data_IF_582367524050
#
_entry.id   IF_582367524050
#
_cell.length_a   1.000
_cell.length_b   1.000
_cell.length_c   1.000
_cell.angle_alpha   90.00
_cell.angle_beta   90.00
_cell.angle_gamma   90.00
#
_symmetry.space_group_name_H-M   'P 1'
#
loop_
_entity.id
_entity.type
_entity.pdbx_description
1 polymer ?
#
# COMPACT_ATOMS: atom_id res chain seq x y z
N UNK A 1 26.09 21.10 16.97
CA UNK A 1 24.61 21.59 17.18
C UNK A 1 24.25 20.19 17.39
N UNK A 2 23.38 20.13 18.48
CA UNK A 2 22.96 18.71 18.24
C UNK A 2 21.24 19.01 18.15
N UNK A 3 20.87 17.86 17.26
CA UNK A 3 19.76 17.72 17.00
C UNK A 3 19.07 16.76 18.35
N UNK A 4 18.26 18.19 18.41
CA UNK A 4 17.13 17.37 19.62
C UNK A 4 16.23 16.38 18.71
N UNK A 5 16.12 15.31 18.75
CA UNK A 5 15.45 14.25 17.92
C UNK A 5 13.99 14.21 19.38
N UNK A 6 12.92 15.23 18.47
CA UNK A 6 11.70 15.39 19.53
C UNK A 6 11.18 13.74 19.38
N UNK A 7 11.12 12.89 20.44
CA UNK A 7 10.10 11.80 20.91
C UNK A 7 8.82 12.10 20.06
N UNK A 8 7.96 11.77 18.97
CA UNK A 8 6.79 12.35 18.71
C UNK A 8 5.97 11.04 20.14
N UNK A 9 5.01 11.47 20.73
CA UNK A 9 4.24 10.81 21.83
C UNK A 9 3.53 9.27 20.78
N UNK A 10 3.51 8.31 21.10
CA UNK A 10 3.35 7.06 20.12
C UNK A 10 1.54 6.75 20.33
N UNK A 11 1.15 8.28 20.07
CA UNK A 11 -0.28 8.61 19.71
C UNK A 11 -1.37 7.52 18.53
N UNK A 12 -1.14 6.37 18.92
CA UNK A 12 -2.14 5.16 18.08
C UNK A 12 -3.55 5.81 18.02
N UNK A 13 -4.14 6.05 16.67
CA UNK A 13 -5.35 6.82 16.64
C UNK A 13 -6.45 5.58 16.17
N UNK A 14 -6.92 4.82 17.04
CA UNK A 14 -7.89 4.48 16.68
C UNK A 14 -9.78 3.98 17.35
N UNK A 15 -10.26 3.31 15.98
CA UNK A 15 -11.56 3.73 16.06
C UNK A 15 -12.04 2.25 15.33
N UNK A 16 -13.02 1.85 15.95
CA UNK A 16 -14.06 0.92 14.85
C UNK A 16 -15.09 1.30 14.51
N UNK A 17 -14.90 0.39 13.42
CA UNK A 17 -16.53 0.63 12.23
C UNK A 17 -17.09 -0.38 11.75
N UNK A 18 -18.13 -0.50 10.89
CA UNK A 18 -18.76 -2.08 10.42
C UNK A 18 -17.83 -1.70 9.51
N UNK A 19 -17.83 -3.10 8.49
CA UNK A 19 -17.56 -3.06 6.69
C UNK A 19 -19.07 -3.47 6.21
N UNK A 20 -18.45 -3.70 5.07
CA UNK A 20 -20.43 -4.05 4.11
C UNK A 20 -21.25 -5.06 4.72
N UNK A 21 -20.28 -6.24 5.48
CA UNK A 21 -20.89 -7.28 5.98
C UNK A 21 -21.36 -7.40 7.41
N UNK A 22 -21.52 -6.11 8.06
CA UNK A 22 -21.69 -5.56 9.45
C UNK A 22 -20.92 -6.06 10.69
N UNK A 23 -19.05 -6.41 10.05
CA UNK A 23 -18.34 -7.45 11.23
C UNK A 23 -17.50 -5.97 11.76
N UNK A 24 -17.53 -5.84 12.76
CA UNK A 24 -16.52 -5.13 13.69
C UNK A 24 -15.05 -4.78 13.05
N UNK A 25 -14.78 -3.77 12.66
CA UNK A 25 -13.54 -3.58 12.18
C UNK A 25 -12.46 -2.87 13.43
N UNK A 26 -11.13 -2.77 13.71
CA UNK A 26 -10.58 -2.11 14.76
C UNK A 26 -9.44 -1.08 12.96
N UNK A 27 -9.87 -0.16 12.99
CA UNK A 27 -8.48 0.48 12.30
C UNK A 27 -7.52 1.49 13.29
N UNK A 28 -6.71 1.05 13.21
CA UNK A 28 -5.32 2.34 13.46
C UNK A 28 -4.92 2.83 12.88
N UNK A 29 -4.64 3.95 13.03
CA UNK A 29 -3.52 5.18 12.30
C UNK A 29 -2.67 5.45 13.14
N UNK A 30 -1.15 5.29 12.24
CA UNK A 30 -0.02 5.67 13.55
C UNK A 30 0.98 6.90 12.60
N UNK A 31 1.59 7.87 13.03
CA UNK A 31 2.82 8.60 12.20
C UNK A 31 3.98 7.22 12.78
N UNK A 32 4.99 7.19 11.92
CA UNK A 32 5.89 6.18 11.81
C UNK A 32 7.63 7.23 11.64
N UNK A 33 8.44 6.88 12.88
CA UNK A 33 9.75 7.22 11.76
C UNK A 33 10.17 5.78 11.00
N UNK A 34 10.44 6.66 9.50
CA UNK A 34 10.77 5.21 8.47
C UNK A 34 11.91 4.42 9.41
N UNK A 35 12.90 5.06 9.90
CA UNK A 35 14.52 5.02 10.65
C UNK A 35 14.14 3.83 11.71
N UNK A 36 12.99 3.84 11.79
CA UNK A 36 12.52 2.52 13.67
C UNK A 36 12.38 1.37 13.19
N UNK A 37 12.64 0.32 14.11
CA UNK A 37 12.68 -0.84 13.74
C UNK A 37 11.02 -0.98 14.04
N UNK A 38 9.97 -0.16 14.07
CA UNK A 38 9.05 -0.44 14.69
C UNK A 38 7.93 -0.27 13.21
N UNK A 39 8.41 0.27 11.63
CA UNK A 39 7.96 0.23 10.71
C UNK A 39 8.74 -1.50 10.32
N UNK A 40 9.60 -2.17 10.27
CA UNK A 40 9.77 -3.42 10.12
C UNK A 40 9.04 -4.43 10.67
N UNK A 41 9.39 -4.50 11.91
CA UNK A 41 8.16 -5.00 12.76
C UNK A 41 6.50 -4.99 11.92
N UNK A 42 5.82 -3.51 12.02
CA UNK A 42 4.83 -3.60 10.93
C UNK A 42 4.89 -4.51 9.70
N UNK A 43 5.77 -4.16 8.85
CA UNK A 43 5.45 -5.19 7.39
C UNK A 43 5.69 -6.24 7.26
N UNK A 44 6.58 -6.76 8.42
CA UNK A 44 6.71 -8.49 8.76
C UNK A 44 5.37 -8.54 9.33
N UNK A 45 4.60 -8.33 10.35
CA UNK A 45 3.58 -8.63 10.78
C UNK A 45 1.98 -8.89 9.31
N UNK A 46 2.63 -8.03 8.57
CA UNK A 46 1.79 -7.63 7.37
C UNK A 46 2.43 -8.17 6.37
N UNK A 47 3.50 -8.79 6.02
CA UNK A 47 3.78 -9.40 5.17
C UNK A 47 3.42 -10.74 4.14
N UNK A 48 3.04 -11.33 5.11
CA UNK A 48 2.24 -12.91 4.13
C UNK A 48 0.91 -12.19 3.18
N UNK A 49 0.07 -10.93 4.27
CA UNK A 49 -0.92 -10.44 3.34
C UNK A 49 -0.42 -9.57 2.35
N UNK A 50 0.50 -8.77 2.47
CA UNK A 50 0.66 -8.33 1.24
C UNK A 50 1.36 -8.76 0.16
N UNK A 51 2.43 -10.34 0.35
CA UNK A 51 2.44 -10.56 -0.42
C UNK A 51 1.17 -12.15 -0.99
N UNK A 52 0.27 -11.98 -0.20
CA UNK A 52 -0.92 -12.83 -1.19
C UNK A 52 -1.94 -11.49 -2.06
N UNK A 53 -1.49 -10.80 -1.48
CA UNK A 53 -2.09 -9.57 -2.50
C UNK A 53 -1.59 -9.08 -3.38
N UNK A 54 -0.27 -9.30 -3.84
CA UNK A 54 0.67 -8.84 -5.00
C UNK A 54 0.80 -10.09 -5.69
N UNK A 55 0.81 -10.91 -5.13
CA UNK A 55 1.38 -12.46 -6.17
C UNK A 55 0.89 -12.48 -7.37
N UNK A 56 -0.93 -12.79 -7.15
CA UNK A 56 -1.33 -12.81 -8.34
C UNK A 56 -1.41 -11.28 -9.78
N UNK A 57 -1.21 -10.62 -9.20
CA UNK A 57 -0.27 -9.25 -10.15
C UNK A 57 0.71 -9.49 -10.81
N UNK A 58 1.93 -9.80 -9.98
CA UNK A 58 3.66 -9.94 -10.30
C UNK A 58 3.47 -11.69 -11.22
N UNK A 59 2.43 -12.59 -10.79
CA UNK A 59 2.51 -13.71 -11.60
C UNK A 59 1.73 -12.72 -12.91
N UNK A 60 0.66 -13.08 -13.29
CA UNK A 60 0.02 -11.75 -14.29
C UNK A 60 1.11 -11.12 -14.96
N UNK A 61 1.74 -10.15 -14.33
CA UNK A 61 3.09 -9.30 -15.11
C UNK A 61 4.07 -10.46 -15.76
N UNK A 62 4.74 -11.43 -15.02
CA UNK A 62 5.22 -12.36 -15.45
C UNK A 62 4.61 -13.17 -17.11
N UNK A 63 3.57 -13.14 -16.86
CA UNK A 63 2.94 -13.84 -18.05
C UNK A 63 2.70 -13.15 -19.11
N UNK A 64 2.15 -11.91 -19.09
CA UNK A 64 2.48 -11.19 -20.29
C UNK A 64 3.08 -10.29 -20.16
N UNK A 65 4.54 -10.35 -19.59
CA UNK A 65 5.79 -9.62 -20.50
C UNK A 65 7.03 -10.43 -19.94
N UNK A 66 7.38 -11.57 -20.08
CA UNK A 66 8.38 -12.34 -19.92
C UNK A 66 9.87 -12.15 -20.43
N UNK A 67 10.04 -10.78 -20.97
CA UNK A 67 10.60 -10.45 -21.87
C UNK A 67 11.81 -9.24 -20.74
N UNK A 68 10.57 -8.98 -20.17
CA UNK A 68 10.65 -7.79 -18.77
C UNK A 68 11.33 -8.52 -17.31
N UNK A 69 10.68 -9.73 -16.99
CA UNK A 69 11.18 -10.14 -15.54
C UNK A 69 13.14 -10.12 -16.03
N UNK A 70 13.91 -10.32 -16.25
CA UNK A 70 15.15 -10.15 -16.23
C UNK A 70 15.91 -8.80 -16.07
N UNK A 71 15.01 -7.65 -16.22
CA UNK A 71 15.08 -6.30 -15.89
C UNK A 71 14.71 -5.76 -14.87
N UNK A 72 13.32 -6.50 -14.23
CA UNK A 72 12.91 -6.33 -12.83
C UNK A 72 12.85 -6.11 -12.05
N UNK A 73 13.08 -5.03 -10.86
CA UNK A 73 13.77 -5.15 -10.05
C UNK A 73 13.69 -6.19 -8.58
N UNK A 74 12.05 -6.57 -8.55
CA UNK A 74 11.62 -7.37 -7.99
C UNK A 74 11.63 -9.11 -8.22
N UNK A 75 11.81 -9.17 -9.90
CA UNK A 75 11.37 -10.59 -10.32
C UNK A 75 12.58 -11.10 -11.12
N UNK A 76 13.84 -10.00 -11.75
CA UNK A 76 15.12 -10.43 -11.87
C UNK A 76 15.64 -12.15 -11.63
N UNK A 77 15.18 -12.47 -10.33
CA UNK A 77 15.62 -14.03 -9.90
C UNK A 77 14.81 -14.89 -10.64
N UNK A 78 13.94 -14.81 -11.12
CA UNK A 78 12.39 -15.92 -11.91
C UNK A 78 13.40 -16.07 -13.27
N UNK A 79 13.86 -14.95 -13.89
CA UNK A 79 14.38 -15.14 -15.19
C UNK A 79 14.73 -16.34 -15.86
N UNK A 80 15.77 -17.13 -15.34
CA UNK A 80 16.02 -18.57 -15.41
C UNK A 80 14.78 -19.76 -15.92
N UNK A 81 13.75 -19.71 -14.82
CA UNK A 81 12.83 -20.02 -15.41
C UNK A 81 12.46 -20.07 -16.73
N UNK A 82 12.25 -19.30 -17.34
CA UNK A 82 11.70 -18.74 -18.53
C UNK A 82 12.76 -18.86 -19.87
N UNK A 83 13.89 -19.49 -19.85
CA UNK A 83 14.73 -19.43 -20.55
C UNK A 83 14.52 -20.75 -21.51
N UNK A 84 13.38 -21.55 -21.78
CA UNK A 84 12.99 -22.54 -21.98
C UNK A 84 11.43 -21.97 -22.86
N UNK A 85 11.65 -20.62 -22.96
CA UNK A 85 10.06 -20.43 -23.07
C UNK A 85 8.94 -20.46 -22.45
N UNK A 86 8.10 -19.64 -22.19
CA UNK A 86 7.07 -19.23 -21.54
C UNK A 86 6.14 -21.01 -21.38
N UNK A 87 5.95 -21.46 -22.51
CA UNK A 87 5.14 -22.71 -22.20
C UNK A 87 5.54 -23.92 -21.45
N UNK A 88 6.74 -23.63 -21.08
CA UNK A 88 7.43 -24.28 -20.28
C UNK A 88 7.73 -24.01 -18.57
N UNK A 89 7.24 -23.36 -18.04
CA UNK A 89 7.56 -22.50 -16.88
C UNK A 89 6.75 -23.41 -16.04
N UNK A 90 6.78 -23.83 -15.23
CA UNK A 90 6.21 -24.61 -14.30
C UNK A 90 5.48 -22.95 -13.26
N UNK A 91 4.44 -23.17 -13.43
CA UNK A 91 3.46 -21.82 -12.66
C UNK A 91 3.41 -22.36 -11.50
N UNK A 92 3.33 -23.16 -10.64
CA UNK A 92 3.50 -23.41 -9.38
C UNK A 92 4.23 -23.53 -8.44
N UNK A 93 5.79 -23.37 -8.81
CA UNK A 93 6.84 -23.48 -8.66
C UNK A 93 7.36 -21.50 -8.93
N UNK A 94 6.83 -20.95 -9.94
CA UNK A 94 7.09 -19.79 -10.30
C UNK A 94 6.14 -18.77 -8.80
N UNK A 95 5.39 -19.56 -8.85
CA UNK A 95 4.28 -18.99 -7.92
C UNK A 95 4.77 -18.51 -6.15
N UNK A 96 5.34 -19.74 -5.90
CA UNK A 96 5.84 -20.09 -4.89
C UNK A 96 7.06 -18.87 -4.30
N UNK A 97 7.82 -18.97 -5.72
CA UNK A 97 9.20 -18.11 -5.70
C UNK A 97 8.61 -16.52 -5.54
N UNK A 98 7.53 -16.56 -6.45
CA UNK A 98 7.02 -15.00 -6.03
C UNK A 98 7.05 -14.59 -5.29
N UNK A 99 5.73 -15.31 -4.08
CA UNK A 99 5.36 -15.45 -2.74
C UNK A 99 6.63 -15.38 -2.32
N UNK A 100 7.55 -15.69 -2.21
CA UNK A 100 8.89 -15.88 -1.59
C UNK A 100 9.24 -14.41 -1.56
N UNK A 101 9.81 -13.91 -2.68
CA UNK A 101 10.18 -12.67 -2.74
C UNK A 101 9.64 -11.51 -2.06
N UNK A 102 8.56 -11.89 -2.81
CA UNK A 102 7.37 -10.66 -1.95
C UNK A 102 7.12 -10.48 -0.65
N UNK A 103 7.23 -11.47 0.09
CA UNK A 103 7.35 -11.84 1.51
C UNK A 103 8.79 -11.09 2.29
N UNK A 104 9.85 -11.12 1.36
CA UNK A 104 11.00 -11.21 2.16
C UNK A 104 11.14 -9.43 1.79
N UNK A 105 10.72 -9.33 0.38
CA UNK A 105 10.77 -7.65 0.60
C UNK A 105 9.63 -6.81 1.43
N UNK A 106 8.78 -7.23 2.07
CA UNK A 106 7.66 -6.47 2.44
C UNK A 106 8.51 -6.77 4.15
N UNK A 107 8.86 -7.75 4.53
CA UNK A 107 9.20 -8.33 6.20
C UNK A 107 10.57 -7.70 5.92
N UNK A 108 11.48 -7.10 5.24
CA UNK A 108 13.07 -7.01 5.22
C UNK A 108 13.33 -5.70 4.27
N UNK A 109 13.34 -5.82 2.72
CA UNK A 109 13.66 -4.91 1.94
C UNK A 109 13.02 -3.76 2.02
N UNK A 110 11.56 -3.56 2.30
CA UNK A 110 10.88 -2.35 2.21
C UNK A 110 11.52 -1.00 3.67
N UNK A 111 11.35 -1.21 4.49
CA UNK A 111 12.33 -0.72 5.65
C UNK A 111 13.17 -0.48 5.28
N UNK A 112 14.56 -1.57 5.31
CA UNK A 112 15.81 -0.87 4.49
C UNK A 112 15.59 -0.16 3.67
N UNK A 113 15.30 -0.07 2.72
CA UNK A 113 15.43 0.78 1.87
C UNK A 113 14.73 1.82 1.88
N UNK A 114 14.22 2.46 3.09
CA UNK A 114 13.78 3.62 3.36
C UNK A 114 14.71 4.55 4.25
N UNK A 115 15.49 3.03 4.91
CA UNK A 115 16.72 3.61 5.68
C UNK A 115 17.72 4.18 4.78
N UNK A 116 17.88 4.01 3.73
CA UNK A 116 18.73 4.27 2.53
C UNK A 116 18.26 5.21 1.73
N UNK A 117 17.16 5.54 1.58
CA UNK A 117 16.33 6.92 1.20
C UNK A 117 16.18 7.96 2.34
N UNK A 118 17.26 8.45 2.30
CA UNK A 118 17.39 10.08 3.61
C UNK A 118 16.73 10.74 3.65
N UNK A 119 16.36 11.24 2.18
CA UNK A 119 15.53 12.72 1.48
C UNK A 119 14.05 12.31 1.65
N UNK A 120 13.95 11.14 0.99
CA UNK A 120 12.21 10.54 1.26
C UNK A 120 12.13 10.73 2.77
N UNK A 121 13.00 9.94 3.47
CA UNK A 121 12.65 9.71 5.56
C UNK A 121 12.52 11.88 5.97
N UNK A 122 13.47 12.53 5.70
CA UNK A 122 13.41 13.95 5.89
C UNK A 122 12.19 14.38 5.57
N UNK A 123 12.31 14.56 4.02
CA UNK A 123 10.93 15.45 3.42
C UNK A 123 9.59 15.19 3.70
N UNK A 124 9.59 14.06 3.85
CA UNK A 124 7.80 13.56 4.28
C UNK A 124 7.52 13.04 5.76
N UNK A 125 6.07 12.99 6.27
CA UNK A 125 5.53 12.37 7.80
C UNK A 125 5.14 10.88 7.26
N UNK A 126 5.51 9.77 7.96
CA UNK A 126 5.41 8.63 6.95
C UNK A 126 3.84 7.43 8.20
N UNK A 127 2.79 7.51 7.61
CA UNK A 127 1.97 6.70 8.17
C UNK A 127 1.61 5.33 7.85
N UNK A 128 1.62 4.95 8.72
CA UNK A 128 0.39 3.33 8.61
C UNK A 128 -0.81 3.69 8.90
N UNK A 129 -1.83 3.03 8.21
CA UNK A 129 -3.47 2.54 9.30
C UNK A 129 -3.44 1.30 8.23
N UNK A 130 -3.52 0.63 9.54
CA UNK A 130 -4.08 -1.15 9.32
C UNK A 130 -5.47 -1.47 9.81
N UNK A 131 -5.84 -1.98 9.46
CA UNK A 131 -7.37 -2.92 9.27
C UNK A 131 -7.28 -4.59 10.15
N UNK A 132 -8.13 -4.30 11.28
CA UNK A 132 -7.48 -5.90 12.19
C UNK A 132 -9.28 -6.08 12.66
N UNK A 133 -9.69 -7.17 12.56
CA UNK A 133 -11.08 -7.45 13.33
C UNK A 133 -11.07 -7.19 14.43
N UNK A 134 -11.59 -6.62 15.04
CA UNK A 134 -12.02 -6.14 16.38
C UNK A 134 -11.45 -7.26 17.72
N UNK A 135 -12.27 -8.45 17.66
CA UNK A 135 -12.33 -9.37 18.30
C UNK A 135 -11.01 -10.41 18.70
N UNK A 136 -11.01 -11.17 17.22
CA UNK A 136 -9.83 -11.97 17.54
C UNK A 136 -8.54 -11.00 17.20
N UNK A 137 -8.19 -9.78 16.85
CA UNK A 137 -7.93 -8.97 16.28
C UNK A 137 -6.45 -9.12 15.06
N UNK A 138 -7.34 -10.21 14.11
CA UNK A 138 -6.79 -11.00 12.78
C UNK A 138 -6.43 -9.43 11.93
N UNK A 139 -4.84 -9.59 11.46
CA UNK A 139 -5.02 -8.47 10.34
C UNK A 139 -5.62 -8.91 8.94
N UNK A 140 -6.24 -7.35 8.39
CA UNK A 140 -6.67 -7.79 7.93
C UNK A 140 -6.42 -6.83 6.06
N UNK A 141 -5.72 -6.27 6.67
CA UNK A 141 -5.28 -5.14 4.98
C UNK A 141 -4.68 -3.89 6.06
N UNK A 142 -3.57 -3.36 5.13
CA UNK A 142 -2.24 -2.38 5.32
C UNK A 142 -2.55 -1.58 4.54
N UNK A 143 -2.33 -0.36 4.60
CA UNK A 143 -1.96 1.13 4.06
C UNK A 143 -1.15 1.88 4.82
N UNK A 144 -0.11 1.72 3.72
CA UNK A 144 1.13 2.89 3.99
C UNK A 144 1.37 4.44 3.30
N UNK A 145 1.20 5.21 3.86
CA UNK A 145 1.29 6.39 2.64
C UNK A 145 2.48 7.44 3.90
N UNK A 146 2.82 8.37 2.67
CA UNK A 146 3.48 9.62 3.24
C UNK A 146 3.00 11.39 2.63
N UNK A 147 3.34 11.79 3.26
CA UNK A 147 2.81 12.89 3.27
C UNK A 147 3.91 14.34 3.23
N UNK A 148 3.85 15.23 1.96
CA UNK A 148 5.00 16.31 2.20
C UNK A 148 5.15 17.42 3.42
N UNK A 149 6.09 17.35 3.81
CA UNK A 149 6.45 18.45 5.45
C UNK A 149 6.58 19.91 4.82
N UNK A 150 6.63 20.14 3.55
CA UNK A 150 6.70 21.11 3.31
C UNK A 150 5.32 21.42 2.30
N UNK A 151 4.09 20.78 1.82
CA UNK A 151 3.02 20.89 1.21
C UNK A 151 2.21 19.80 2.46
N UNK A 152 2.12 19.97 3.48
CA UNK A 152 1.34 18.37 4.18
C UNK A 152 -0.20 18.48 3.72
N UNK A 153 -1.07 19.69 2.70
CA UNK A 153 -2.46 19.62 2.73
C UNK A 153 -2.45 19.21 1.09
N UNK A 154 -1.41 18.64 0.80
CA UNK A 154 -1.75 19.59 -0.75
C UNK A 154 -1.65 17.55 -1.47
N UNK A 155 -0.68 16.98 -1.19
CA UNK A 155 -0.41 15.66 -2.06
C UNK A 155 -0.19 14.40 -1.11
N UNK A 156 -0.82 13.30 -0.93
CA UNK A 156 -0.41 12.21 -0.16
C UNK A 156 -0.12 11.16 -1.44
N UNK A 157 1.00 10.54 -0.54
CA UNK A 157 1.30 9.29 -2.14
C UNK A 157 1.16 8.09 -0.99
N UNK A 158 0.81 7.26 -1.81
CA UNK A 158 0.52 5.44 -1.31
C UNK A 158 1.02 4.40 -1.72
N UNK A 159 2.11 4.26 -1.59
CA UNK A 159 3.28 3.13 -2.21
C UNK A 159 2.79 2.04 -1.88
N UNK A 160 2.39 1.00 -0.77
CA UNK A 160 1.79 0.84 -0.07
C UNK A 160 -0.15 0.32 -0.48
N UNK A 161 -0.20 -0.46 -0.38
CA UNK A 161 -1.71 -0.94 -0.03
C UNK A 161 -2.07 -2.25 -0.27
N UNK A 162 -2.52 -2.96 0.84
CA UNK A 162 -2.98 -4.20 0.25
C UNK A 162 -4.25 -4.77 1.33
N UNK A 163 -4.90 -5.57 0.71
CA UNK A 163 -5.84 -6.25 1.73
C UNK A 163 -6.03 -7.92 1.22
N UNK A 164 -5.74 -8.84 2.01
CA UNK A 164 -5.68 -9.97 2.50
C UNK A 164 -6.42 -10.67 1.56
N UNK A 165 -6.55 -11.07 0.63
CA UNK A 165 -7.49 -11.59 -0.69
C UNK A 165 -8.80 -12.22 -0.26
N UNK A 166 -8.86 -13.20 0.79
CA UNK A 166 -9.95 -13.93 2.02
C UNK A 166 -11.31 -12.70 2.13
N UNK A 167 -10.47 -11.30 2.43
CA UNK A 167 -11.14 -10.17 2.89
C UNK A 167 -11.62 -9.12 1.89
N UNK A 168 -11.53 -9.36 0.51
CA UNK A 168 -11.51 -8.43 -0.38
C UNK A 168 -13.13 -8.31 -0.59
N UNK A 169 -13.46 -7.38 -1.04
CA UNK A 169 -14.93 -6.92 -1.67
C UNK A 169 -15.81 -6.42 -0.27
N UNK A 170 -15.13 -6.70 1.17
CA UNK A 170 -15.72 -6.23 1.97
C UNK A 170 -16.24 -4.76 2.38
N UNK A 171 -15.80 -3.73 1.28
CA UNK A 171 -14.81 -2.10 1.59
C UNK A 171 -14.01 -1.59 2.26
N UNK A 172 -13.16 -2.70 2.95
CA UNK A 172 -12.35 -2.20 3.75
C UNK A 172 -10.94 -1.58 2.94
N UNK A 173 -11.20 -1.50 1.57
CA UNK A 173 -10.17 -1.21 0.53
C UNK A 173 -10.47 0.49 0.89
N UNK A 174 -11.92 1.15 0.38
CA UNK A 174 -12.42 2.15 0.58
C UNK A 174 -12.33 2.77 2.25
N UNK A 175 -12.18 2.24 2.98
CA UNK A 175 -12.08 2.20 4.64
C UNK A 175 -10.98 2.73 4.72
N UNK A 176 -9.76 1.73 4.43
CA UNK A 176 -8.00 2.46 4.99
C UNK A 176 -8.09 3.88 4.04
N UNK A 177 -8.25 3.98 2.33
CA UNK A 177 -8.38 4.57 1.70
C UNK A 177 -8.80 5.86 2.76
N UNK A 178 -10.39 5.83 3.45
CA UNK A 178 -11.06 6.79 3.39
C UNK A 178 -10.17 7.83 4.85
N UNK A 179 -9.26 7.02 5.58
CA UNK A 179 -8.90 6.83 6.70
C UNK A 179 -8.05 8.01 6.88
N UNK A 180 -6.58 8.12 5.64
CA UNK A 180 -6.56 9.12 4.93
C UNK A 180 -6.79 10.65 5.11
N UNK A 181 -8.69 10.64 4.39
CA UNK A 181 -9.06 11.85 4.53
C UNK A 181 -9.79 12.07 5.90
N UNK A 182 -10.26 11.69 6.35
CA UNK A 182 -10.60 11.59 8.03
C UNK A 182 -9.40 12.28 8.69
N UNK A 183 -8.27 12.08 8.23
CA UNK A 183 -7.30 12.36 9.51
C UNK A 183 -6.41 13.94 8.74
N UNK A 184 -6.59 13.75 7.13
CA UNK A 184 -6.42 15.02 6.64
C UNK A 184 -7.13 15.65 6.18
N UNK A 185 -8.32 16.19 6.17
CA UNK A 185 -9.48 16.10 5.37
C UNK A 185 -9.14 17.24 4.29
N UNK A 186 -8.20 18.15 4.67
CA UNK A 186 -7.85 19.54 3.95
C UNK A 186 -7.12 18.41 2.09
N UNK A 187 -6.69 17.26 2.55
CA UNK A 187 -5.60 16.85 1.30
C UNK A 187 -6.17 17.49 -0.13
N UNK A 188 -5.72 17.60 -0.79
CA UNK A 188 -6.28 18.28 -2.46
C UNK A 188 -5.77 16.54 -3.52
N UNK A 189 -5.02 16.66 -2.96
CA UNK A 189 -5.05 14.90 -4.23
C UNK A 189 -4.05 13.55 -3.50
N UNK A 190 -4.10 12.68 -3.82
CA UNK A 190 -3.97 10.92 -3.44
C UNK A 190 -3.12 10.37 -4.63
N UNK A 191 -1.95 10.28 -4.88
CA UNK A 191 -0.95 9.56 -5.67
C UNK A 191 -0.65 7.86 -5.43
N UNK A 192 -1.43 7.48 -6.54
CA UNK A 192 -0.36 5.72 -6.33
C UNK A 192 0.03 5.25 -7.55
N UNK A 193 0.72 4.20 -7.47
CA UNK A 193 1.69 3.45 -8.40
C UNK A 193 0.84 1.83 -8.60
N UNK A 194 0.60 1.12 -9.91
CA UNK A 194 -0.04 0.03 -9.51
C UNK A 194 0.79 -0.88 -11.35
N UNK A 195 1.13 -2.11 -10.95
CA UNK A 195 1.48 -3.11 -12.22
C UNK A 195 -0.06 -2.32 -13.53
N UNK A 196 0.00 -2.12 -14.74
CA UNK A 196 -0.31 -1.99 -15.87
C UNK A 196 -1.45 -3.49 -16.36
N UNK A 197 -1.16 -4.64 -15.13
CA UNK A 197 -1.34 -6.26 -15.29
C UNK A 197 -2.71 -6.29 -14.06
N UNK A 198 -2.61 -4.93 -12.81
CA UNK A 198 -3.15 -5.00 -11.84
C UNK A 198 -4.92 -4.64 -12.09
N UNK A 199 -5.80 -5.59 -13.10
CA UNK A 199 -6.58 -4.60 -13.76
C UNK A 199 -7.56 -4.40 -12.88
N UNK A 200 -7.79 -5.36 -11.75
CA UNK A 200 -8.86 -4.96 -10.53
C UNK A 200 -8.71 -3.87 -9.51
N UNK A 201 -7.56 -3.84 -9.11
CA UNK A 201 -6.88 -2.31 -8.49
C UNK A 201 -7.50 -1.13 -10.21
N UNK A 202 -6.76 -1.23 -10.87
CA UNK A 202 -7.06 0.08 -11.75
C UNK A 202 -8.59 0.43 -11.70
N UNK A 203 -9.41 -0.92 -12.03
CA UNK A 203 -10.84 -0.70 -11.90
C UNK A 203 -11.63 -0.25 -10.32
N UNK A 204 -11.19 -0.40 -9.59
CA UNK A 204 -11.17 -0.30 -7.87
C UNK A 204 -11.43 1.23 -8.10
N UNK A 205 -9.89 1.94 -8.30
CA UNK A 205 -9.56 3.35 -8.36
C UNK A 205 -9.89 4.16 -9.15
N UNK A 206 -10.31 3.61 -10.47
CA UNK A 206 -11.31 4.16 -11.39
C UNK A 206 -12.93 4.69 -10.89
N UNK A 207 -13.10 4.09 -10.24
CA UNK A 207 -14.42 4.01 -9.68
C UNK A 207 -14.57 4.99 -8.22
N UNK A 208 -13.23 5.13 -7.45
CA UNK A 208 -12.80 6.08 -6.42
C UNK A 208 -12.35 7.24 -6.94
N UNK A 209 -12.55 8.10 -7.94
CA UNK A 209 -12.39 8.89 -8.91
C UNK A 209 -10.81 8.92 -9.29
N UNK A 210 -10.04 7.73 -9.60
CA UNK A 210 -8.33 7.92 -9.95
C UNK A 210 -8.88 8.49 -11.17
N UNK A 211 -7.90 9.30 -11.96
CA UNK A 211 -7.54 8.96 -13.25
C UNK A 211 -5.96 8.98 -13.40
N UNK A 212 -5.06 8.35 -14.61
CA UNK A 212 -4.25 8.18 -14.89
C UNK A 212 -3.61 9.15 -15.37
N UNK A 213 -2.51 9.18 -15.01
CA UNK A 213 -1.22 10.54 -15.52
C UNK A 213 -0.58 9.79 -16.30
N UNK A 214 0.29 11.11 -17.14
CA UNK A 214 1.01 11.11 -18.28
C UNK A 214 2.64 10.05 -18.19
N UNK A 215 2.90 10.62 -16.73
CA UNK A 215 3.98 9.90 -16.34
C UNK A 215 4.09 8.32 -16.42
N UNK A 216 4.43 7.46 -17.15
CA UNK A 216 4.55 6.15 -17.23
C UNK A 216 5.88 6.00 -17.00
N UNK A 217 6.16 4.93 -15.62
CA UNK A 217 7.01 4.03 -15.93
C UNK A 217 6.70 3.14 -16.66
N UNK A 218 7.79 2.03 -17.14
CA UNK A 218 7.28 0.95 -17.85
C UNK A 218 6.91 -0.10 -17.04
N UNK A 219 5.53 -0.75 -17.95
CA UNK A 219 4.49 -1.45 -16.74
C UNK A 219 3.96 -1.15 -15.66
N UNK A 220 3.86 0.51 -15.45
CA UNK A 220 3.35 0.43 -14.46
C UNK A 220 2.47 1.92 -14.38
N UNK A 221 1.17 1.94 -14.20
CA UNK A 221 0.39 3.19 -14.12
C UNK A 221 0.23 4.04 -13.09
N UNK A 222 0.22 5.27 -13.18
CA UNK A 222 0.68 5.88 -12.46
C UNK A 222 -0.96 6.82 -12.20
N UNK A 223 -1.35 6.88 -11.01
CA UNK A 223 -3.18 7.24 -10.86
C UNK A 223 -2.90 8.27 -10.08
N UNK A 224 -3.59 9.23 -10.22
CA UNK A 224 -4.34 10.43 -9.20
C UNK A 224 -5.28 10.96 -9.03
N UNK A 225 -5.81 10.99 -7.63
CA UNK A 225 -7.29 11.10 -7.40
C UNK A 225 -7.39 12.86 -6.66
N UNK A 226 -8.03 14.16 -7.40
CA UNK A 226 -8.37 15.16 -7.15
C UNK A 226 -9.17 14.79 -6.18
N UNK A 227 -9.23 15.45 -5.03
CA UNK A 227 -10.42 14.70 -4.13
C UNK A 227 -11.58 15.77 -4.28
N UNK A 228 -11.51 16.96 -4.89
CA UNK A 228 -12.67 17.51 -4.61
C UNK A 228 -13.16 17.17 -6.35
N UNK A 229 -12.79 16.47 -7.19
CA UNK A 229 -13.42 16.01 -8.05
C UNK A 229 -14.27 14.51 -7.62
N UNK A 230 -13.57 13.71 -7.01
CA UNK A 230 -14.33 12.75 -6.11
C UNK A 230 -15.26 12.81 -5.31
N UNK A 231 -16.93 12.73 -6.01
CA UNK A 231 -17.66 12.19 -5.08
C UNK A 231 -18.01 11.29 -4.39
N UNK A 232 -16.87 9.75 -4.57
CA UNK A 232 -17.04 8.88 -3.85
C UNK A 232 -16.20 8.92 -2.65
N UNK A 233 -15.09 9.54 -2.98
CA UNK A 233 -13.81 9.86 -1.86
C UNK A 233 -14.55 10.30 -0.84
N UNK A 234 -15.42 11.82 -0.95
CA UNK A 234 -15.84 12.96 -0.48
C UNK A 234 -16.97 12.28 0.43
N UNK A 235 -17.38 11.19 -0.15
CA UNK A 235 -18.95 10.91 0.77
C UNK A 235 -18.62 9.80 1.81
N UNK A 236 -17.08 9.71 2.07
CA UNK A 236 -16.35 8.93 3.14
C UNK A 236 -16.05 9.67 4.01
N UNK A 237 -15.77 11.07 3.64
CA UNK A 237 -15.11 11.81 4.92
C UNK A 237 -15.92 12.36 6.45
N UNK A 238 -17.20 11.74 5.84
CA UNK A 238 -18.68 12.48 7.03
C UNK A 238 -19.04 11.36 8.24
N UNK A 239 -18.14 10.17 8.48
CA UNK A 239 -18.42 9.41 9.22
C UNK A 239 -18.03 9.70 10.38
N UNK A 240 -16.79 9.79 11.31
CA UNK A 240 -16.84 9.99 12.10
C UNK A 240 -15.67 11.19 12.43
N UNK A 241 -15.18 12.18 12.62
CA UNK A 241 -14.22 13.13 13.42
C UNK A 241 -13.59 12.44 14.32
N UNK A 242 -12.10 11.81 13.95
CA UNK A 242 -11.24 11.88 15.20
C UNK A 242 -11.35 12.84 16.41
N UNK A 243 -11.86 12.30 17.48
CA UNK A 243 -12.27 13.19 18.18
C UNK A 243 -10.02 13.03 19.11
N UNK A 244 -9.11 14.25 18.48
CA UNK A 244 -8.12 14.04 19.41
C UNK A 244 -8.32 14.90 20.81
#
# INVERSE_FOLDING_TARGET
MSHKVETFPNDTLSYVVHDKTGEEILIELKQIDPQSTFLSEQFNEYSEILAEAYMPVEKQFAMQFPESIGKDMFLNTLEPLFKNGLSNVNWNFAEEKIRAILRLFFAEGFAKSMVVNKEVCAAYDHLIVTAKNKETKAPLGIIYFFISKEQPQSNVRVPVFGIAPKNQNRGLGKLLMSSILNQFPETKKILLSTRITNEKALNAYRTWGFAETQNMMEYWVNMECEIEKSPALKKLQNHTPFKR
#
